data_IF_343955895169
#
_entry.id   IF_343955895169
#
_cell.length_a   1.000
_cell.length_b   1.000
_cell.length_c   1.000
_cell.angle_alpha   90.00
_cell.angle_beta   90.00
_cell.angle_gamma   90.00
#
_symmetry.space_group_name_H-M   'P 1'
#
loop_
_entity.id
_entity.type
_entity.pdbx_description
1 polymer ?
#
# COMPACT_ATOMS: atom_id res chain seq x y z
N UNK A 1 -59.36 -24.59 19.84
CA UNK A 1 -59.62 -25.17 18.22
C UNK A 1 -58.24 -26.48 17.83
N UNK A 2 -58.48 -27.45 17.92
CA UNK A 2 -57.82 -28.11 17.41
C UNK A 2 -57.62 -28.75 16.17
N UNK A 3 -56.14 -28.94 15.85
CA UNK A 3 -55.37 -28.97 14.75
C UNK A 3 -55.28 -30.70 14.67
N UNK A 4 -55.70 -31.85 14.31
CA UNK A 4 -55.55 -33.07 13.81
C UNK A 4 -53.91 -33.38 13.38
N UNK A 5 -52.80 -33.89 13.71
CA UNK A 5 -51.64 -34.93 13.33
C UNK A 5 -52.72 -36.32 13.11
N UNK A 6 -52.32 -35.97 11.49
CA UNK A 6 -52.67 -37.20 10.30
C UNK A 6 -51.68 -37.62 10.24
N UNK A 7 -51.26 -38.96 10.88
CA UNK A 7 -50.35 -40.03 9.99
C UNK A 7 -51.11 -40.46 8.69
N UNK A 8 -50.61 -40.11 7.39
CA UNK A 8 -50.65 -40.67 5.86
C UNK A 8 -49.71 -41.88 6.27
N UNK A 9 -50.05 -43.01 5.57
CA UNK A 9 -48.87 -44.44 5.46
C UNK A 9 -48.51 -44.48 4.05
N UNK A 10 -47.63 -44.94 4.28
CA UNK A 10 -46.07 -45.30 3.40
C UNK A 10 -47.05 -45.77 1.98
N UNK A 11 -47.18 -46.16 0.70
CA UNK A 11 -47.14 -47.01 0.02
C UNK A 11 -45.82 -47.06 -0.87
N UNK A 12 -45.10 -48.20 -1.20
CA UNK A 12 -43.98 -48.64 -2.26
C UNK A 12 -44.93 -48.70 -3.66
N UNK A 13 -44.35 -47.66 -4.42
CA UNK A 13 -44.88 -47.95 -5.51
C UNK A 13 -43.18 -47.82 -6.87
N UNK A 14 -42.98 -48.33 -7.02
CA UNK A 14 -41.84 -49.02 -7.70
C UNK A 14 -42.43 -48.60 -9.04
N UNK A 15 -41.57 -46.74 -9.35
CA UNK A 15 -41.29 -46.91 -11.00
C UNK A 15 -40.25 -45.85 -11.18
N UNK A 16 -40.03 -46.98 -12.82
CA UNK A 16 -38.75 -46.93 -12.94
C UNK A 16 -38.54 -45.18 -13.75
N UNK A 17 -38.04 -44.36 -12.88
CA UNK A 17 -37.46 -42.74 -13.82
C UNK A 17 -36.30 -42.92 -13.85
N UNK A 18 -35.84 -42.23 -14.97
CA UNK A 18 -34.52 -42.07 -15.34
C UNK A 18 -33.61 -40.82 -14.05
N UNK A 19 -32.86 -41.59 -13.98
CA UNK A 19 -31.91 -41.09 -12.43
C UNK A 19 -31.96 -39.04 -12.99
N UNK A 20 -33.02 -38.34 -12.10
CA UNK A 20 -32.33 -37.54 -12.05
C UNK A 20 -31.85 -37.29 -10.37
N UNK A 21 -30.82 -37.56 -10.41
CA UNK A 21 -30.37 -37.39 -9.33
C UNK A 21 -30.40 -35.71 -8.33
N UNK A 22 -31.45 -35.66 -7.51
CA UNK A 22 -31.69 -35.18 -6.36
C UNK A 22 -30.12 -34.56 -5.34
N UNK A 23 -29.22 -34.11 -5.94
CA UNK A 23 -28.03 -33.96 -5.25
C UNK A 23 -28.64 -32.99 -4.10
N UNK A 24 -28.96 -33.35 -2.95
CA UNK A 24 -28.86 -32.66 -1.34
C UNK A 24 -27.51 -31.70 -1.32
N UNK A 25 -28.09 -30.45 -1.97
CA UNK A 25 -26.78 -29.46 -1.81
C UNK A 25 -27.20 -29.09 -0.02
N UNK A 26 -26.65 -30.06 0.87
CA UNK A 26 -25.81 -30.57 2.09
C UNK A 26 -24.96 -29.43 1.73
N UNK A 27 -25.11 -27.94 2.68
CA UNK A 27 -24.20 -26.84 2.60
C UNK A 27 -22.93 -27.26 2.12
N UNK A 28 -22.48 -26.63 0.94
CA UNK A 28 -21.24 -26.41 0.90
C UNK A 28 -20.97 -25.03 1.73
N UNK A 29 -20.63 -25.63 3.19
CA UNK A 29 -19.83 -24.54 3.89
C UNK A 29 -18.06 -24.46 3.03
N UNK A 30 -18.43 -23.36 2.45
CA UNK A 30 -17.40 -22.79 1.70
C UNK A 30 -16.25 -22.45 2.92
N UNK A 31 -15.49 -23.24 3.27
CA UNK A 31 -14.55 -22.90 4.20
C UNK A 31 -13.77 -21.70 3.29
N UNK A 32 -14.08 -20.58 4.02
CA UNK A 32 -13.90 -18.99 3.20
C UNK A 32 -11.70 -19.79 3.40
N UNK A 33 -11.01 -19.70 2.67
CA UNK A 33 -9.90 -20.29 2.72
C UNK A 33 -9.12 -19.29 3.43
N UNK A 34 -8.65 -19.60 4.60
CA UNK A 34 -8.34 -18.25 5.90
C UNK A 34 -6.78 -17.97 5.29
N UNK A 35 -6.52 -16.98 4.84
CA UNK A 35 -4.97 -16.06 4.38
C UNK A 35 -4.17 -15.37 5.45
N UNK A 36 -3.33 -15.32 5.83
CA UNK A 36 -2.53 -14.57 6.41
C UNK A 36 -2.45 -12.94 6.08
N UNK A 37 -2.59 -12.12 6.63
CA UNK A 37 -3.01 -10.51 6.45
C UNK A 37 -1.38 -10.27 5.55
N UNK A 38 -0.23 -10.79 5.80
CA UNK A 38 0.77 -10.60 4.49
C UNK A 38 0.33 -11.29 3.35
N UNK A 39 -0.39 -12.23 3.26
CA UNK A 39 -0.56 -12.92 1.88
C UNK A 39 -2.19 -12.06 1.09
N UNK A 40 -2.30 -11.47 1.73
CA UNK A 40 -3.94 -10.21 1.27
C UNK A 40 -2.86 -9.10 1.17
N UNK A 41 -1.98 -8.25 1.56
CA UNK A 41 -0.98 -7.09 1.34
C UNK A 41 -0.45 -7.34 -0.11
N UNK A 42 0.33 -8.61 -0.01
CA UNK A 42 1.28 -8.93 -1.20
C UNK A 42 0.31 -8.35 -2.69
N UNK A 43 -1.11 -8.71 -2.52
CA UNK A 43 -2.13 -8.76 -3.92
C UNK A 43 -2.27 -7.21 -3.94
N UNK A 44 -2.26 -5.75 -2.75
CA UNK A 44 -2.29 -4.45 -2.98
C UNK A 44 -1.47 -4.21 -2.76
N UNK A 45 -0.87 -3.53 -3.73
CA UNK A 45 0.28 -2.57 -3.67
C UNK A 45 0.51 -1.54 -3.30
N UNK A 46 -1.02 -1.28 -2.55
CA UNK A 46 -1.32 0.25 -2.43
C UNK A 46 -0.97 0.59 -0.73
N UNK A 47 -0.69 -0.50 0.18
CA UNK A 47 -0.50 -0.83 1.55
C UNK A 47 0.74 -1.36 1.56
N UNK A 48 1.24 -0.92 3.04
CA UNK A 48 2.55 -2.50 2.98
C UNK A 48 2.30 -2.20 4.75
N UNK A 49 2.95 -2.70 5.66
CA UNK A 49 3.14 -3.01 7.04
C UNK A 49 4.05 -2.20 7.20
N UNK A 50 4.35 -1.28 8.53
CA UNK A 50 5.06 -0.05 8.95
C UNK A 50 5.97 -0.85 9.62
N UNK A 51 7.54 -0.23 8.77
CA UNK A 51 9.17 -1.02 9.24
C UNK A 51 9.35 -0.66 10.42
N UNK A 52 9.57 -0.92 11.38
CA UNK A 52 10.47 -0.93 12.40
C UNK A 52 11.09 0.94 12.18
N UNK A 53 12.18 0.90 11.47
CA UNK A 53 12.79 1.85 11.38
C UNK A 53 11.74 3.36 11.32
N UNK A 54 10.63 2.81 11.16
CA UNK A 54 9.80 4.02 10.23
C UNK A 54 9.03 4.73 11.54
N UNK A 55 9.66 5.41 12.56
CA UNK A 55 9.36 6.02 13.70
C UNK A 55 7.74 7.37 13.47
N UNK A 56 7.98 7.63 12.29
CA UNK A 56 7.01 9.14 12.27
C UNK A 56 5.57 8.02 11.73
N UNK A 57 5.66 7.12 11.00
CA UNK A 57 4.28 6.54 11.10
C UNK A 57 4.09 5.64 11.87
N UNK A 58 4.68 5.17 12.61
CA UNK A 58 4.59 4.18 13.89
C UNK A 58 4.00 5.56 15.10
N UNK A 59 4.16 6.75 15.25
CA UNK A 59 3.90 7.59 15.74
C UNK A 59 2.00 8.10 15.27
N UNK A 60 1.89 8.15 14.21
CA UNK A 60 0.80 8.43 13.55
C UNK A 60 -0.25 6.88 13.81
N UNK A 61 0.43 5.79 13.56
CA UNK A 61 -0.33 4.77 14.07
C UNK A 61 -0.96 4.92 15.09
N UNK A 62 -0.01 4.95 16.03
CA UNK A 62 -0.28 4.73 17.53
C UNK A 62 -1.28 5.98 17.76
N UNK A 63 -0.67 7.31 17.60
CA UNK A 63 -2.13 8.50 17.92
C UNK A 63 -3.97 8.13 17.30
N UNK A 64 -3.93 7.17 16.03
CA UNK A 64 -5.08 6.96 15.42
C UNK A 64 -5.57 5.41 16.17
N UNK A 65 -4.90 4.78 16.95
CA UNK A 65 -5.23 3.72 17.92
C UNK A 65 -5.97 4.24 18.97
N UNK A 66 -5.14 4.99 19.48
CA UNK A 66 -5.71 5.46 21.23
C UNK A 66 -6.95 6.01 20.58
N UNK A 67 -7.50 6.93 19.78
CA UNK A 67 -8.47 8.02 19.16
C UNK A 67 -9.91 6.98 19.15
N UNK A 68 -9.13 5.21 18.39
CA UNK A 68 -10.58 4.55 18.49
C UNK A 68 -11.13 4.08 19.54
N UNK A 69 -10.73 4.76 20.87
CA UNK A 69 -11.47 4.19 22.06
C UNK A 69 -11.98 2.94 22.47
N UNK A 70 -10.90 1.63 21.85
CA UNK A 70 -11.38 0.31 22.18
C UNK A 70 -10.07 -0.40 22.38
N UNK A 71 -9.14 -0.02 23.04
CA UNK A 71 -8.18 -0.89 23.77
C UNK A 71 -7.50 -1.98 23.41
N UNK A 72 -8.20 -2.68 22.14
CA UNK A 72 -8.39 -3.91 22.12
C UNK A 72 -7.43 -4.92 22.00
N UNK A 73 -6.31 -4.12 21.79
CA UNK A 73 -4.73 -5.18 22.60
C UNK A 73 -4.41 -5.06 23.86
N UNK A 74 -5.15 -4.46 24.87
CA UNK A 74 -4.66 -3.70 26.11
C UNK A 74 -3.84 -3.10 26.22
N UNK A 75 -3.28 -1.97 25.74
CA UNK A 75 -1.84 -1.63 25.70
C UNK A 75 -1.57 -0.01 26.33
N UNK A 76 -3.25 0.12 26.76
CA UNK A 76 -3.10 1.42 27.23
C UNK A 76 -2.70 2.99 26.53
N UNK A 77 -2.97 3.83 27.05
CA UNK A 77 -2.85 5.08 26.63
C UNK A 77 -2.09 5.97 26.71
N UNK A 78 -0.73 5.55 27.07
CA UNK A 78 0.75 6.00 26.66
C UNK A 78 0.99 7.31 25.66
N UNK A 79 1.50 8.12 26.26
CA UNK A 79 1.67 9.09 24.93
C UNK A 79 3.19 9.14 23.73
N UNK A 80 3.84 7.80 24.06
CA UNK A 80 4.81 7.62 23.55
C UNK A 80 4.60 5.65 22.80
N UNK A 81 5.12 5.64 21.80
CA UNK A 81 4.67 4.38 21.08
C UNK A 81 5.19 3.15 21.58
N UNK A 82 4.67 2.13 22.23
CA UNK A 82 4.84 0.78 23.34
C UNK A 82 5.67 0.27 22.25
N UNK A 83 6.37 -0.18 22.78
CA UNK A 83 6.93 -1.92 21.94
C UNK A 83 5.99 -2.99 21.78
N UNK A 84 5.31 -3.33 22.56
CA UNK A 84 3.85 -4.07 22.58
C UNK A 84 3.18 -3.91 21.47
N UNK A 85 2.70 -2.10 20.65
CA UNK A 85 1.90 -1.94 19.87
C UNK A 85 2.61 -2.87 18.65
N UNK A 86 3.88 -2.50 18.63
CA UNK A 86 4.78 -2.61 17.34
C UNK A 86 4.64 -3.86 17.28
N UNK A 87 4.66 -4.83 18.67
CA UNK A 87 4.58 -6.39 18.18
C UNK A 87 3.53 -7.12 18.04
N UNK A 88 2.19 -6.15 18.71
CA UNK A 88 1.08 -6.69 18.21
C UNK A 88 0.58 -6.65 17.00
N UNK A 89 1.31 -5.48 15.86
CA UNK A 89 1.12 -5.32 14.76
C UNK A 89 2.22 -6.49 13.80
N UNK A 90 3.11 -6.63 14.27
CA UNK A 90 3.99 -7.83 13.63
C UNK A 90 3.48 -9.01 14.23
N UNK A 91 2.92 -9.49 14.93
CA UNK A 91 2.13 -10.50 15.34
C UNK A 91 0.83 -11.30 14.37
N UNK A 92 -0.13 -9.71 14.07
CA UNK A 92 -1.34 -9.90 13.27
C UNK A 92 -1.16 -9.63 11.98
N UNK A 93 0.18 -9.34 11.60
CA UNK A 93 0.78 -9.55 9.76
C UNK A 93 0.54 -11.20 9.44
N UNK A 94 1.21 -11.95 10.19
CA UNK A 94 1.23 -13.48 10.25
C UNK A 94 -0.23 -13.88 9.99
N UNK A 95 -1.33 -13.47 10.87
CA UNK A 95 -2.28 -14.31 11.77
C UNK A 95 -3.08 -14.17 10.66
N UNK A 96 -4.09 -15.54 10.60
CA UNK A 96 -4.79 -15.63 9.36
C UNK A 96 -6.40 -15.22 9.42
N UNK A 97 -6.91 -15.00 8.45
CA UNK A 97 -8.05 -13.95 8.39
C UNK A 97 -9.08 -14.74 7.67
N UNK A 98 -10.42 -14.27 7.41
CA UNK A 98 -11.26 -14.92 6.66
C UNK A 98 -11.21 -13.75 4.95
N UNK A 99 -10.69 -13.01 5.14
CA UNK A 99 -10.46 -11.95 3.98
C UNK A 99 -9.81 -10.52 4.56
N UNK A 100 -10.13 -9.80 3.12
CA UNK A 100 -9.93 -8.23 3.43
C UNK A 100 -10.47 -7.44 4.09
N UNK A 101 -12.64 -8.39 4.48
CA UNK A 101 -13.47 -7.64 4.85
C UNK A 101 -13.13 -7.74 6.52
N UNK A 102 -12.58 -8.80 6.80
CA UNK A 102 -12.24 -8.59 8.14
C UNK A 102 -12.49 -7.89 9.19
N UNK A 103 -12.53 -7.81 10.12
CA UNK A 103 -12.17 -6.73 11.31
C UNK A 103 -10.50 -6.72 11.62
N UNK A 104 -10.00 -8.14 11.43
CA UNK A 104 -8.65 -7.73 11.86
C UNK A 104 -7.46 -7.63 10.38
N UNK A 105 -8.40 -7.73 9.34
CA UNK A 105 -7.79 -6.60 8.38
C UNK A 105 -7.91 -5.93 8.46
N UNK A 106 -8.92 -5.16 8.73
CA UNK A 106 -9.38 -3.65 8.89
C UNK A 106 -8.44 -3.01 9.68
N UNK A 107 -8.71 -3.51 11.15
CA UNK A 107 -7.89 -3.24 12.34
C UNK A 107 -6.20 -3.27 11.88
N UNK A 108 -5.93 -4.18 11.24
CA UNK A 108 -4.04 -4.13 10.85
C UNK A 108 -3.65 -3.36 9.91
N UNK A 109 -5.10 -2.86 9.19
CA UNK A 109 -4.54 -1.64 7.52
C UNK A 109 -4.87 -0.20 8.76
N UNK A 110 -5.65 0.07 9.02
CA UNK A 110 -5.60 1.17 10.08
C UNK A 110 -4.47 1.14 11.31
N UNK A 111 -3.81 0.34 11.79
CA UNK A 111 -3.36 0.62 12.80
C UNK A 111 -1.65 -0.10 12.93
N UNK A 112 -1.44 -0.56 11.65
CA UNK A 112 -0.32 -0.90 11.11
C UNK A 112 0.29 -1.13 9.85
N UNK A 113 -0.18 -0.39 9.21
CA UNK A 113 0.14 0.04 7.34
C UNK A 113 0.30 1.77 7.59
N UNK A 114 0.82 1.67 6.13
CA UNK A 114 0.63 3.26 5.62
C UNK A 114 0.73 2.83 4.31
N UNK A 115 0.22 4.00 3.44
CA UNK A 115 0.60 3.86 2.09
C UNK A 115 1.89 3.92 1.99
N UNK A 116 1.72 2.96 0.26
CA UNK A 116 2.97 2.54 -0.47
C UNK A 116 3.31 4.60 -0.91
N UNK A 117 4.59 4.77 -0.97
CA UNK A 117 5.23 5.72 -1.95
C UNK A 117 5.97 5.56 -3.08
N UNK A 118 6.16 6.09 -3.78
CA UNK A 118 6.92 5.65 -5.13
C UNK A 118 8.35 5.57 -4.87
N UNK A 119 8.48 5.71 -3.39
CA UNK A 119 9.93 5.60 -2.82
C UNK A 119 10.41 4.29 -2.81
N UNK A 120 9.63 3.80 -2.13
CA UNK A 120 9.55 2.10 -1.69
C UNK A 120 9.43 1.33 -2.83
N UNK A 121 8.62 1.48 -4.28
CA UNK A 121 8.94 0.90 -5.48
C UNK A 121 10.24 1.22 -6.16
N UNK A 122 10.52 2.07 -6.32
CA UNK A 122 11.90 2.43 -6.63
C UNK A 122 13.05 1.62 -5.40
N UNK A 123 12.82 1.20 -4.64
CA UNK A 123 13.94 0.64 -3.13
C UNK A 123 13.63 -0.79 -3.89
N UNK A 124 12.54 -0.96 -4.34
CA UNK A 124 12.13 -2.45 -4.52
C UNK A 124 12.64 -2.84 -5.75
N UNK A 125 12.68 -1.61 -6.99
CA UNK A 125 13.29 -1.98 -8.25
C UNK A 125 15.01 -1.66 -8.14
N UNK A 126 15.70 -1.79 -6.70
CA UNK A 126 16.76 -2.10 -6.52
C UNK A 126 17.52 -0.71 -7.66
N UNK A 127 16.70 0.53 -7.38
CA UNK A 127 17.51 1.88 -7.55
C UNK A 127 17.72 2.45 -6.09
N UNK A 128 18.52 3.54 -6.16
CA UNK A 128 18.64 4.42 -5.02
C UNK A 128 18.00 5.76 -5.42
N UNK A 129 17.29 6.24 -4.68
CA UNK A 129 17.02 7.49 -4.62
C UNK A 129 17.86 8.56 -4.19
N UNK A 130 18.04 9.69 -4.81
CA UNK A 130 19.15 10.52 -4.75
C UNK A 130 18.01 11.29 -3.81
N UNK A 131 19.10 11.60 -2.97
CA UNK A 131 18.44 12.69 -1.28
C UNK A 131 18.92 13.74 -1.38
N UNK A 132 17.78 14.79 -0.96
CA UNK A 132 18.23 16.26 -0.87
C UNK A 132 19.31 16.84 -0.26
N UNK A 133 19.31 15.86 1.12
CA UNK A 133 20.40 16.32 1.98
C UNK A 133 22.21 15.89 1.28
N UNK A 134 21.95 15.46 0.08
CA UNK A 134 22.98 15.70 -0.68
C UNK A 134 23.31 16.54 -1.23
N UNK A 135 24.73 16.98 -1.76
CA UNK A 135 25.24 18.39 -2.64
C UNK A 135 24.68 18.44 -3.97
N UNK A 136 23.93 19.35 -4.20
CA UNK A 136 23.75 19.61 -5.72
C UNK A 136 24.28 19.48 -6.55
N UNK A 137 25.60 19.50 -6.05
CA UNK A 137 26.26 19.34 -7.57
C UNK A 137 27.59 18.07 -7.45
N UNK A 138 26.83 16.91 -7.15
CA UNK A 138 27.07 15.51 -6.72
C UNK A 138 26.82 14.97 -8.57
N UNK A 139 27.56 14.00 -8.71
CA UNK A 139 27.34 13.33 -10.37
C UNK A 139 26.29 12.77 -10.41
N UNK A 140 25.22 12.10 -9.13
CA UNK A 140 23.97 11.93 -9.31
C UNK A 140 22.81 13.16 -9.48
N UNK A 141 22.96 14.18 -9.10
CA UNK A 141 22.17 14.92 -9.39
C UNK A 141 22.40 15.58 -10.58
N UNK A 142 23.87 15.97 -11.15
CA UNK A 142 23.98 16.29 -12.64
C UNK A 142 23.58 15.49 -13.11
N UNK A 143 23.84 14.41 -13.59
CA UNK A 143 23.41 13.32 -14.58
C UNK A 143 21.62 13.55 -14.32
N UNK A 144 20.96 13.53 -13.07
CA UNK A 144 19.56 13.57 -13.16
C UNK A 144 18.88 15.11 -13.66
N UNK A 145 19.25 16.08 -13.36
CA UNK A 145 19.08 17.70 -13.74
C UNK A 145 19.55 17.14 -15.12
N UNK A 146 20.30 16.85 -15.69
CA UNK A 146 20.73 16.94 -17.50
C UNK A 146 19.43 16.17 -18.31
N UNK A 147 19.26 14.65 -17.43
CA UNK A 147 18.06 13.84 -17.97
C UNK A 147 16.88 14.52 -17.98
N UNK A 148 16.66 15.58 -16.87
CA UNK A 148 15.61 16.40 -17.07
C UNK A 148 15.51 17.33 -17.81
N UNK A 149 16.87 18.33 -18.31
CA UNK A 149 16.65 19.13 -19.48
C UNK A 149 16.29 17.97 -20.94
N UNK A 150 16.78 17.25 -20.88
CA UNK A 150 16.77 16.49 -22.77
C UNK A 150 15.59 16.62 -22.67
N UNK A 151 14.55 15.88 -21.38
CA UNK A 151 13.04 15.11 -22.23
C UNK A 151 12.34 16.55 -21.99
N UNK A 152 12.54 18.08 -21.61
CA UNK A 152 11.78 18.89 -21.29
C UNK A 152 12.45 19.72 -22.38
N UNK A 153 13.52 19.50 -23.26
CA UNK A 153 13.93 20.53 -24.17
C UNK A 153 13.63 21.60 -25.50
N UNK A 154 12.26 20.56 -25.81
CA UNK A 154 11.49 21.15 -26.95
C UNK A 154 10.12 22.21 -26.07
N UNK A 155 10.31 22.12 -24.66
CA UNK A 155 9.34 22.60 -23.39
C UNK A 155 9.47 24.25 -23.85
N UNK A 156 8.46 25.00 -23.94
CA UNK A 156 8.64 26.35 -23.77
C UNK A 156 7.76 27.48 -22.67
N UNK A 157 8.42 28.51 -21.78
CA UNK A 157 7.64 28.99 -20.74
C UNK A 157 7.23 28.33 -19.65
N UNK A 158 8.21 27.15 -19.16
CA UNK A 158 7.84 26.65 -18.02
C UNK A 158 6.57 25.76 -18.15
N UNK A 159 6.83 25.17 -18.77
CA UNK A 159 5.50 23.75 -19.70
C UNK A 159 6.43 22.99 -19.62
N UNK A 160 7.72 22.64 -18.58
CA UNK A 160 8.26 22.02 -17.94
C UNK A 160 7.26 20.94 -17.71
N UNK A 161 7.83 19.68 -17.84
CA UNK A 161 7.03 18.79 -16.64
C UNK A 161 6.49 18.19 -15.61
N UNK A 162 7.31 19.06 -14.59
CA UNK A 162 7.56 19.32 -13.09
C UNK A 162 7.08 20.44 -12.71
N UNK A 163 6.87 21.63 -13.92
CA UNK A 163 6.75 23.30 -13.89
C UNK A 163 8.53 23.38 -12.45
N UNK A 164 9.37 23.03 -12.91
CA UNK A 164 10.17 23.72 -12.07
C UNK A 164 11.02 25.27 -12.43
N UNK A 165 10.67 25.74 -11.30
CA UNK A 165 10.80 27.23 -11.26
C UNK A 165 12.21 27.68 -11.69
N UNK A 166 11.83 29.02 -12.76
CA UNK A 166 13.18 29.41 -13.83
C UNK A 166 13.75 28.05 -14.44
N UNK A 167 13.51 27.23 -14.63
CA UNK A 167 13.47 26.46 -15.48
C UNK A 167 14.28 26.78 -17.01
N UNK A 168 13.67 28.22 -17.62
CA UNK A 168 13.69 28.85 -19.13
C UNK A 168 15.36 29.43 -19.03
N UNK A 169 15.49 29.88 -18.07
CA UNK A 169 16.96 30.99 -17.72
C UNK A 169 17.86 29.82 -17.12
N UNK A 170 17.58 28.89 -16.46
CA UNK A 170 18.83 28.30 -15.88
C UNK A 170 19.23 26.44 -15.93
N UNK A 171 18.48 26.11 -17.12
CA UNK A 171 18.34 25.10 -17.89
C UNK A 171 20.02 24.88 -18.27
N UNK A 172 20.62 25.51 -18.52
CA UNK A 172 21.75 25.54 -19.23
C UNK A 172 23.25 25.28 -18.26
N UNK A 173 22.67 25.65 -16.62
CA UNK A 173 23.78 25.26 -16.02
C UNK A 173 23.81 24.15 -15.27
N UNK A 174 24.56 23.42 -15.72
CA UNK A 174 24.39 21.67 -15.78
C UNK A 174 25.24 21.37 -14.64
N UNK A 175 26.12 22.28 -13.63
CA UNK A 175 27.37 21.95 -12.81
C UNK A 175 26.50 21.44 -11.51
N UNK A 176 25.12 22.03 -11.28
CA UNK A 176 24.54 21.52 -10.54
C UNK A 176 23.01 21.33 -10.73
N UNK A 177 22.38 20.99 -9.89
CA UNK A 177 20.77 20.60 -10.25
C UNK A 177 20.35 21.62 -8.83
N UNK A 178 18.97 22.33 -9.83
CA UNK A 178 18.21 23.64 -9.65
C UNK A 178 17.27 22.71 -8.15
N UNK A 179 17.92 23.98 -7.28
CA UNK A 179 16.61 23.50 -5.61
C UNK A 179 15.16 23.16 -5.48
N UNK A 180 14.54 24.02 -6.33
CA UNK A 180 13.25 23.46 -6.82
C UNK A 180 13.22 22.06 -7.59
N UNK A 181 14.15 21.77 -8.62
CA UNK A 181 13.85 20.80 -9.11
C UNK A 181 14.18 19.34 -8.20
N UNK A 182 14.92 19.46 -7.28
CA UNK A 182 15.20 18.65 -6.11
C UNK A 182 14.09 18.44 -5.37
N UNK A 183 13.26 19.73 -4.95
CA UNK A 183 12.30 19.68 -4.06
C UNK A 183 10.42 18.72 -4.91
N UNK A 184 10.63 18.92 -6.13
CA UNK A 184 9.87 18.11 -6.95
C UNK A 184 10.01 17.06 -6.94
N UNK A 185 11.56 16.48 -7.07
CA UNK A 185 12.36 15.21 -7.22
C UNK A 185 11.88 14.42 -5.66
N UNK A 186 11.86 14.88 -4.76
CA UNK A 186 11.53 14.70 -2.72
C UNK A 186 10.09 14.46 -2.88
N UNK A 187 9.29 15.58 -3.25
CA UNK A 187 7.64 15.44 -3.65
C UNK A 187 7.19 14.27 -4.05
N UNK A 188 8.09 14.27 -5.43
CA UNK A 188 7.51 13.16 -6.34
C UNK A 188 7.49 11.72 -5.94
N UNK A 189 8.96 11.37 -5.04
CA UNK A 189 8.82 10.31 -4.32
C UNK A 189 8.41 10.27 -3.06
N UNK A 190 8.17 11.00 -2.13
CA UNK A 190 6.88 10.50 -1.58
C UNK A 190 5.56 10.69 -2.15
N UNK A 191 4.99 10.51 -3.14
CA UNK A 191 3.71 10.59 -3.51
C UNK A 191 3.00 9.18 -3.27
N UNK A 192 1.55 8.75 -2.84
CA UNK A 192 0.66 7.86 -2.73
C UNK A 192 0.43 7.60 -4.43
N UNK A 193 0.44 8.22 -5.42
CA UNK A 193 -0.09 7.89 -6.27
C UNK A 193 0.73 6.52 -7.52
N UNK A 194 0.75 5.69 -6.64
CA UNK A 194 1.54 4.61 -7.27
C UNK A 194 1.14 3.96 -8.46
N UNK A 195 -0.38 4.56 -8.99
CA UNK A 195 -0.71 4.15 -9.90
C UNK A 195 -0.32 4.63 -11.14
N UNK A 196 0.21 5.92 -11.11
CA UNK A 196 0.57 6.99 -12.02
C UNK A 196 1.94 6.29 -12.75
N UNK A 197 2.37 5.68 -13.60
CA UNK A 197 3.33 5.41 -14.34
C UNK A 197 3.97 6.26 -14.72
N UNK A 198 3.30 7.40 -15.32
CA UNK A 198 4.00 7.94 -15.90
C UNK A 198 4.75 8.75 -14.73
N UNK A 199 4.35 9.29 -13.54
CA UNK A 199 4.92 9.95 -12.54
C UNK A 199 5.76 9.16 -11.91
N UNK A 200 5.93 7.95 -12.33
CA UNK A 200 6.76 6.74 -11.63
C UNK A 200 8.31 6.53 -12.55
N UNK A 201 8.04 6.32 -13.74
CA UNK A 201 8.97 6.45 -14.60
C UNK A 201 10.04 7.79 -14.77
N UNK A 202 8.70 8.70 -14.37
CA UNK A 202 9.77 10.17 -14.01
C UNK A 202 10.71 10.23 -13.13
N UNK A 203 10.12 9.92 -12.52
CA UNK A 203 10.93 9.66 -11.13
C UNK A 203 11.45 8.67 -11.21
N UNK A 204 11.71 7.48 -11.27
CA UNK A 204 12.90 6.48 -11.54
C UNK A 204 14.24 7.00 -12.99
N UNK A 205 13.75 8.02 -13.67
CA UNK A 205 14.40 8.61 -14.48
C UNK A 205 15.50 9.87 -13.98
N UNK A 206 15.13 10.59 -12.87
CA UNK A 206 15.01 11.95 -13.00
C UNK A 206 15.58 12.27 -11.24
N UNK A 207 15.25 10.86 -10.83
CA UNK A 207 15.26 11.35 -9.01
C UNK A 207 16.30 10.06 -8.13
N UNK A 208 16.63 8.78 -9.52
CA UNK A 208 17.64 7.87 -9.04
C UNK A 208 19.03 8.16 -9.63
N UNK A 209 19.85 7.30 -9.07
CA UNK A 209 21.07 7.14 -8.97
C UNK A 209 21.65 5.46 -9.20
N UNK A 210 22.17 4.81 -10.35
CA UNK A 210 22.82 3.45 -10.24
C UNK A 210 23.54 3.48 -8.91
N UNK A 211 23.55 2.19 -8.42
CA UNK A 211 24.31 2.03 -7.20
C UNK A 211 25.76 1.14 -7.74
#
# INVERSE_FOLDING_TARGET
MTTSFKFVALVTGATATTGMGILAFKGFSFSKDEKSISSLLSKDPSKRAIDITEIDYWKTAWASYKVSNKDFWNLGNGQDVPEGFKTACRDKLESKVSGVDSEDYQNFLSYCSRDTLISDLIKDSKLVPLSKTEADNTDGWKKAWESYIDANKEKLNNDDAWKVNNFKTEKDKKDKALADFRDKCETNLGSKDISNTALFDQVKKWCTKKT
#
